data_IF_071507792012
#
_entry.id   IF_071507792012
#
_cell.length_a   1.000
_cell.length_b   1.000
_cell.length_c   1.000
_cell.angle_alpha   90.00
_cell.angle_beta   90.00
_cell.angle_gamma   90.00
#
_symmetry.space_group_name_H-M   'P 1'
#
loop_
_entity.id
_entity.type
_entity.pdbx_description
1 polymer ?
#
# COMPACT_ATOMS: atom_id res chain seq x y z
N UNK A 1 6.46 -9.67 -6.48
CA UNK A 1 5.82 -9.88 -4.85
C UNK A 1 4.59 -8.85 -5.08
N UNK A 2 3.86 -7.83 -5.43
CA UNK A 2 2.77 -7.88 -5.28
C UNK A 2 1.03 -8.35 -6.43
N UNK A 3 1.88 -8.98 -7.53
CA UNK A 3 1.55 -10.52 -7.57
C UNK A 3 1.00 -11.77 -7.10
N UNK A 4 2.47 -11.92 -6.78
CA UNK A 4 2.07 -12.96 -5.56
C UNK A 4 1.10 -12.53 -4.75
N UNK A 5 0.31 -11.69 -4.24
CA UNK A 5 -0.66 -11.14 -3.48
C UNK A 5 -1.90 -11.50 -3.63
N UNK A 6 -1.98 -10.68 -5.16
CA UNK A 6 -3.11 -10.73 -6.11
C UNK A 6 -3.56 -12.30 -6.43
N UNK A 7 -2.47 -13.57 -6.57
CA UNK A 7 -2.29 -14.57 -7.05
C UNK A 7 -3.05 -15.37 -6.10
N UNK A 8 -2.48 -15.28 -4.54
CA UNK A 8 -3.30 -15.41 -3.37
C UNK A 8 -4.88 -15.79 -3.21
N UNK A 9 -5.56 -14.56 -3.78
CA UNK A 9 -7.08 -14.17 -3.54
C UNK A 9 -8.04 -14.73 -2.42
N UNK A 10 -6.96 -14.16 -1.49
CA UNK A 10 -7.11 -14.73 -0.18
C UNK A 10 -8.74 -13.90 0.58
N UNK A 11 -9.42 -14.43 0.82
CA UNK A 11 -10.99 -14.35 1.21
C UNK A 11 -11.23 -15.40 2.56
N UNK A 12 -11.48 -14.44 3.54
CA UNK A 12 -12.13 -16.04 4.75
C UNK A 12 -13.17 -15.12 5.34
N UNK A 13 -13.29 -15.95 6.68
CA UNK A 13 -14.61 -15.23 7.93
C UNK A 13 -13.54 -13.85 8.01
N UNK A 14 -12.65 -13.50 7.78
CA UNK A 14 -12.16 -12.42 8.23
C UNK A 14 -11.93 -11.87 7.43
N UNK A 15 -12.01 -11.55 6.07
CA UNK A 15 -11.95 -10.27 5.69
C UNK A 15 -11.43 -11.00 3.83
N UNK A 16 -11.47 -10.14 2.93
CA UNK A 16 -10.82 -10.08 1.82
C UNK A 16 -9.41 -9.10 1.58
N UNK A 17 -8.58 -9.80 0.93
CA UNK A 17 -7.07 -8.86 0.52
C UNK A 17 -6.83 -9.25 -0.56
N UNK A 18 -6.77 -7.87 -1.29
CA UNK A 18 -6.24 -8.21 -3.13
C UNK A 18 -5.48 -6.78 -2.82
N UNK A 19 -4.72 -6.66 -4.05
CA UNK A 19 -4.07 -5.74 -4.60
C UNK A 19 -4.82 -4.64 -5.75
N UNK A 20 -4.84 -3.23 -5.46
CA UNK A 20 -5.58 -2.26 -6.34
C UNK A 20 -5.10 -2.30 -8.12
N UNK A 21 -5.83 -2.65 -9.08
CA UNK A 21 -5.53 -2.93 -10.30
C UNK A 21 -4.14 -1.93 -10.71
N UNK A 22 -3.28 -2.00 -11.51
CA UNK A 22 -1.80 -1.50 -11.90
C UNK A 22 -1.81 -1.74 -13.33
N UNK A 23 -1.18 -0.73 -13.36
CA UNK A 23 -0.31 -0.69 -15.22
C UNK A 23 1.08 -0.29 -14.83
N UNK A 24 1.72 -0.64 -15.90
CA UNK A 24 3.12 -0.16 -15.88
C UNK A 24 3.51 0.22 -17.31
N UNK A 25 4.10 1.80 -17.31
CA UNK A 25 3.71 2.60 -18.19
C UNK A 25 5.92 2.83 -18.14
N UNK A 26 6.20 2.03 -19.10
CA UNK A 26 7.69 2.35 -19.00
C UNK A 26 8.02 3.60 -20.85
N UNK A 27 7.66 4.04 -21.48
CA UNK A 27 8.07 5.41 -22.12
C UNK A 27 7.52 6.42 -22.38
N UNK A 28 6.27 5.73 -23.37
CA UNK A 28 5.38 6.54 -24.06
C UNK A 28 4.24 7.50 -23.38
N UNK A 29 4.46 8.50 -23.10
CA UNK A 29 3.40 9.02 -22.40
C UNK A 29 2.43 9.52 -22.97
N UNK A 30 2.55 9.78 -24.35
CA UNK A 30 1.13 10.28 -25.14
C UNK A 30 0.30 9.10 -25.03
N UNK A 31 0.73 7.56 -25.02
CA UNK A 31 0.10 6.40 -25.01
C UNK A 31 -0.48 6.47 -23.94
N UNK A 32 -0.35 6.80 -22.56
CA UNK A 32 -1.10 6.76 -21.26
C UNK A 32 -3.03 6.45 -21.19
N UNK A 33 -2.98 7.42 -22.01
CA UNK A 33 -4.69 7.33 -22.12
C UNK A 33 -5.18 6.25 -22.52
N UNK A 34 -4.34 6.02 -23.42
CA UNK A 34 -5.20 4.52 -24.42
C UNK A 34 -4.76 3.47 -23.76
N UNK A 35 -3.74 3.34 -23.03
CA UNK A 35 -3.21 2.42 -22.21
C UNK A 35 -3.84 1.66 -20.85
N UNK A 36 -4.55 2.94 -20.08
CA UNK A 36 -5.21 3.15 -19.11
C UNK A 36 -6.97 2.14 -19.59
N UNK A 37 -7.09 3.26 -20.47
CA UNK A 37 -8.31 2.87 -21.22
C UNK A 37 -8.84 1.58 -21.56
N UNK A 38 -7.19 0.74 -22.65
CA UNK A 38 -7.46 -0.69 -22.97
C UNK A 38 -7.09 -1.75 -21.56
N UNK A 39 -6.47 -1.17 -20.58
CA UNK A 39 -6.45 -2.20 -18.97
C UNK A 39 -7.69 -1.56 -18.73
N UNK A 40 -8.26 -0.98 -18.83
CA UNK A 40 -9.98 -0.83 -18.23
C UNK A 40 -9.76 -0.02 -16.54
N UNK A 41 -8.35 0.37 -16.45
CA UNK A 41 -8.64 1.51 -14.99
C UNK A 41 -9.70 2.58 -14.58
N UNK A 42 -9.66 2.56 -13.55
CA UNK A 42 -10.71 3.35 -12.85
C UNK A 42 -9.92 4.82 -12.66
N UNK A 43 -10.15 5.79 -12.79
CA UNK A 43 -9.86 6.72 -11.94
C UNK A 43 -10.27 7.09 -10.86
N UNK A 44 -10.05 7.88 -9.86
CA UNK A 44 -8.24 8.33 -9.88
C UNK A 44 -7.20 7.40 -9.90
N UNK A 45 -6.12 7.44 -10.76
CA UNK A 45 -5.00 6.35 -10.40
C UNK A 45 -3.28 7.15 -9.84
N UNK A 46 -3.24 7.02 -8.38
CA UNK A 46 -2.02 7.17 -8.24
C UNK A 46 -0.89 6.64 -9.07
N UNK A 47 0.10 7.65 -9.38
CA UNK A 47 1.26 7.62 -10.15
C UNK A 47 2.71 6.95 -9.15
N UNK A 48 3.50 6.31 -9.43
CA UNK A 48 4.17 6.30 -8.69
C UNK A 48 5.52 6.15 -9.75
N UNK A 49 6.50 7.14 -10.24
CA UNK A 49 7.74 6.79 -10.78
C UNK A 49 9.08 5.76 -10.43
N UNK A 50 9.05 4.98 -11.59
CA UNK A 50 9.63 4.03 -11.41
C UNK A 50 11.45 4.09 -10.87
N UNK A 51 12.01 5.46 -11.90
CA UNK A 51 12.80 6.10 -11.27
C UNK A 51 13.19 7.01 -10.15
N UNK A 52 14.33 6.29 -9.61
CA UNK A 52 14.83 7.00 -8.17
C UNK A 52 14.63 8.33 -7.93
N UNK A 53 15.07 9.12 -9.06
CA UNK A 53 15.37 10.26 -8.80
C UNK A 53 13.72 11.26 -7.96
N UNK A 54 12.87 10.56 -8.18
CA UNK A 54 11.80 11.57 -7.68
C UNK A 54 10.74 10.24 -7.16
N UNK A 55 10.98 10.29 -5.60
CA UNK A 55 9.91 9.91 -4.76
C UNK A 55 8.35 10.30 -4.93
N UNK A 56 7.82 11.30 -5.15
CA UNK A 56 6.89 12.11 -5.62
C UNK A 56 5.59 11.48 -5.90
N UNK A 57 4.92 10.84 -4.89
CA UNK A 57 3.51 10.49 -5.97
C UNK A 57 3.02 11.77 -6.52
N UNK A 58 1.92 10.96 -7.20
CA UNK A 58 0.86 12.32 -8.11
C UNK A 58 -0.26 11.23 -8.18
N UNK A 59 -1.05 12.23 -8.27
CA UNK A 59 -2.49 12.07 -8.38
C UNK A 59 -3.39 12.22 -9.56
N UNK A 60 -3.70 11.22 -10.54
CA UNK A 60 -4.11 11.84 -12.41
C UNK A 60 -5.86 11.31 -11.42
N UNK A 61 -6.26 11.95 -11.54
CA UNK A 61 -8.08 12.46 -11.43
C UNK A 61 -8.96 12.10 -12.94
N UNK A 62 -8.58 12.71 -13.93
CA UNK A 62 -9.07 12.68 -15.35
C UNK A 62 -8.17 12.28 -16.47
N UNK A 63 -8.65 12.04 -17.85
CA UNK A 63 -8.15 11.79 -19.01
C UNK A 63 -7.10 13.29 -19.03
N UNK A 64 -6.99 14.49 -18.63
CA UNK A 64 -6.08 15.46 -19.34
C UNK A 64 -4.84 15.15 -17.91
N UNK A 65 -5.13 14.50 -16.90
CA UNK A 65 -3.99 15.02 -15.92
C UNK A 65 -2.79 13.69 -16.08
N UNK A 66 -3.51 12.24 -16.81
CA UNK A 66 -2.61 11.59 -17.73
C UNK A 66 -1.56 12.02 -18.77
N UNK A 67 -2.29 12.56 -19.17
CA UNK A 67 -0.96 13.99 -20.19
C UNK A 67 -0.05 14.30 -19.78
N UNK A 68 -0.13 14.70 -18.07
CA UNK A 68 0.72 15.55 -17.75
C UNK A 68 2.09 14.60 -16.93
N UNK A 69 1.73 13.14 -17.03
CA UNK A 69 2.86 12.47 -16.30
C UNK A 69 3.88 11.80 -17.16
N UNK A 70 4.82 11.80 -16.71
CA UNK A 70 6.27 11.28 -16.99
C UNK A 70 6.60 9.74 -16.96
N UNK A 71 6.56 9.14 -17.80
CA UNK A 71 7.31 7.20 -17.72
C UNK A 71 8.52 7.76 -17.37
N UNK A 72 9.15 6.50 -16.49
CA UNK A 72 8.84 5.20 -16.78
C UNK A 72 7.77 5.51 -15.17
N UNK A 73 6.75 4.88 -15.23
CA UNK A 73 5.75 4.93 -13.80
C UNK A 73 4.66 3.79 -13.78
N UNK A 74 4.19 3.46 -12.86
CA UNK A 74 3.51 2.68 -11.91
C UNK A 74 2.40 3.56 -12.11
N UNK A 75 0.97 3.08 -12.64
CA UNK A 75 -0.22 3.42 -12.54
C UNK A 75 -0.99 2.79 -11.95
N UNK A 76 -2.00 2.98 -10.08
CA UNK A 76 -2.54 2.35 -9.13
C UNK A 76 -3.34 2.65 -9.07
N UNK A 77 -5.13 1.47 -9.27
CA UNK A 77 -5.94 2.22 -8.89
C UNK A 77 -5.97 3.44 -7.56
N UNK A 78 -6.45 4.31 -7.03
CA UNK A 78 -6.77 4.91 -5.71
C UNK A 78 -8.00 4.39 -4.73
N UNK A 79 -7.99 4.04 -4.36
CA UNK A 79 -8.65 3.73 -3.55
C UNK A 79 -9.12 4.50 -1.77
N UNK A 80 -10.20 5.01 -1.70
CA UNK A 80 -10.76 5.94 -0.62
C UNK A 80 -10.27 4.70 0.46
N UNK A 81 -9.49 5.62 1.63
CA UNK A 81 -9.29 4.67 2.77
C UNK A 81 -8.83 5.51 4.49
N UNK A 82 -10.05 6.63 4.37
CA UNK A 82 -10.24 7.07 5.43
C UNK A 82 -8.61 7.86 5.83
N UNK A 83 -7.77 7.95 4.94
CA UNK A 83 -6.49 8.40 5.23
C UNK A 83 -5.38 8.03 5.82
N UNK A 84 -5.70 6.47 6.14
CA UNK A 84 -4.86 5.95 7.09
C UNK A 84 -4.13 4.55 6.44
N UNK A 85 -2.93 4.06 6.50
CA UNK A 85 -2.48 2.89 6.10
C UNK A 85 -1.93 1.95 6.99
N UNK A 86 -1.96 0.84 7.23
CA UNK A 86 -1.59 -0.11 8.18
C UNK A 86 -0.53 -0.56 7.91
N UNK A 87 0.50 -0.50 8.48
CA UNK A 87 2.16 -0.77 8.16
C UNK A 87 2.50 -2.13 9.15
N UNK A 88 2.67 -3.15 8.11
CA UNK A 88 2.64 -4.24 8.94
C UNK A 88 4.08 -5.04 8.38
N UNK A 89 4.91 -5.28 10.13
CA UNK A 89 6.11 -5.55 9.72
C UNK A 89 5.83 -6.91 9.76
N UNK A 90 6.79 -7.91 9.54
CA UNK A 90 7.02 -9.57 9.49
C UNK A 90 8.43 -9.97 9.78
N UNK A 91 8.36 -10.51 11.13
CA UNK A 91 9.74 -10.64 11.58
C UNK A 91 9.76 -11.84 11.53
N UNK A 92 10.23 -13.21 10.72
CA UNK A 92 9.60 -14.29 11.11
C UNK A 92 8.41 -14.74 11.16
N UNK A 93 7.72 -15.55 12.75
CA UNK A 93 6.81 -15.63 12.67
C UNK A 93 5.67 -14.11 13.16
N UNK A 94 6.82 -13.59 13.65
CA UNK A 94 6.32 -12.53 14.33
C UNK A 94 5.22 -11.18 13.46
N UNK A 95 4.50 -10.54 14.15
CA UNK A 95 3.91 -9.32 13.18
C UNK A 95 3.31 -8.57 14.13
N UNK A 96 4.17 -7.07 13.53
CA UNK A 96 3.74 -6.02 14.42
C UNK A 96 3.19 -5.09 12.98
N UNK A 97 1.67 -4.55 13.75
CA UNK A 97 1.05 -3.28 12.71
C UNK A 97 1.41 -2.06 13.70
N UNK A 98 1.96 -1.07 12.76
CA UNK A 98 1.63 0.96 13.20
C UNK A 98 0.68 1.19 12.58
N UNK A 99 -0.23 2.11 12.66
CA UNK A 99 -0.72 2.92 11.52
C UNK A 99 0.06 4.54 11.33
N UNK A 100 -0.53 4.54 10.21
CA UNK A 100 0.40 5.81 9.47
C UNK A 100 -0.76 6.68 8.97
N UNK A 101 -0.87 8.29 9.16
CA UNK A 101 -0.97 8.92 7.87
C UNK A 101 -1.28 8.33 6.82
N UNK A 102 -1.78 8.48 5.34
CA UNK A 102 -1.73 8.23 3.93
C UNK A 102 -2.54 9.53 3.21
N UNK A 103 -3.25 9.17 1.82
CA UNK A 103 -2.98 10.43 1.40
C UNK A 103 -4.63 10.45 1.69
N UNK A 104 -5.31 11.59 1.65
CA UNK A 104 -6.58 11.91 2.38
C UNK A 104 -7.61 11.45 1.08
N UNK A 105 -8.77 11.03 1.18
CA UNK A 105 -9.65 10.58 0.60
C UNK A 105 -10.33 11.56 -0.31
N UNK A 106 -10.40 10.83 -1.50
CA UNK A 106 -10.75 12.06 -2.90
C UNK A 106 -12.09 11.94 -3.31
N UNK A 107 -13.22 13.00 -3.41
CA UNK A 107 -14.61 13.11 -3.67
C UNK A 107 -14.07 13.79 -5.03
N UNK A 108 -15.84 13.19 -6.08
CA UNK A 108 -15.73 13.91 -7.36
C UNK A 108 -16.19 15.00 -7.49
N UNK A 109 -16.65 15.67 -6.38
CA UNK A 109 -17.20 16.99 -6.70
C UNK A 109 -15.62 18.46 -6.20
N UNK A 110 -14.73 17.83 -5.74
CA UNK A 110 -13.36 18.38 -5.53
C UNK A 110 -12.85 18.66 -6.59
N UNK A 111 -12.52 17.30 -7.51
CA UNK A 111 -12.35 17.37 -8.47
C UNK A 111 -12.25 17.95 -9.59
N UNK A 112 -13.50 18.68 -9.94
CA UNK A 112 -14.47 19.38 -11.04
C UNK A 112 -13.78 20.72 -10.43
N UNK A 113 -13.15 20.74 -9.60
CA UNK A 113 -12.88 22.21 -9.27
C UNK A 113 -11.09 22.58 -9.32
N UNK A 114 -10.33 21.70 -9.46
CA UNK A 114 -9.02 21.46 -9.72
C UNK A 114 -8.48 20.56 -10.98
N UNK A 115 -8.49 21.23 -12.02
CA UNK A 115 -7.94 20.47 -12.92
C UNK A 115 -6.32 20.00 -13.21
N UNK A 116 -5.96 18.82 -13.68
CA UNK A 116 -4.56 18.54 -13.48
C UNK A 116 -4.35 17.62 -12.80
N UNK A 117 -3.38 17.48 -12.46
CA UNK A 117 -2.00 16.42 -11.32
C UNK A 117 -2.02 17.36 -10.32
N UNK A 118 -2.61 16.47 -8.93
CA UNK A 118 -2.44 16.82 -8.08
C UNK A 118 -1.02 15.99 -7.53
N UNK A 119 0.16 16.93 -7.21
CA UNK A 119 1.40 16.08 -6.49
C UNK A 119 1.56 16.32 -5.04
N UNK A 120 1.78 15.19 -4.36
CA UNK A 120 1.61 15.16 -3.08
C UNK A 120 3.19 15.51 -2.76
N UNK A 121 3.62 16.87 -2.50
CA UNK A 121 4.59 17.24 -2.13
C UNK A 121 5.11 16.21 -0.77
N UNK A 122 6.05 15.50 -0.91
CA UNK A 122 6.97 14.37 0.45
C UNK A 122 6.38 14.63 0.92
N UNK A 123 5.26 13.91 1.81
CA UNK A 123 4.34 13.05 2.89
C UNK A 123 4.78 13.46 4.26
N UNK A 124 5.33 14.62 4.74
CA UNK A 124 6.36 14.16 5.98
C UNK A 124 5.31 14.16 6.81
N UNK A 125 4.11 14.27 6.33
CA UNK A 125 2.63 13.63 7.01
C UNK A 125 2.26 12.49 7.10
N UNK A 126 2.34 11.65 6.05
CA UNK A 126 2.12 10.74 5.56
C UNK A 126 3.16 9.36 6.15
N UNK A 127 3.73 9.88 6.82
CA UNK A 127 5.23 9.23 7.31
C UNK A 127 4.66 9.40 8.78
N UNK A 128 4.54 9.89 9.43
CA UNK A 128 3.95 10.35 10.54
C UNK A 128 3.05 8.88 11.44
N UNK A 129 3.69 8.91 12.48
CA UNK A 129 2.92 7.73 13.20
C UNK A 129 1.38 8.13 13.74
N UNK A 130 0.47 7.46 13.26
CA UNK A 130 -1.25 7.80 13.57
C UNK A 130 -1.68 6.79 14.76
N UNK A 131 -0.55 6.19 15.63
CA UNK A 131 -1.11 5.40 16.83
C UNK A 131 -1.86 5.89 17.51
N UNK A 132 -1.17 7.37 17.64
CA UNK A 132 -2.17 8.02 19.21
C UNK A 132 -2.80 9.15 18.71
N UNK A 133 -3.48 8.82 17.58
CA UNK A 133 -4.08 10.05 16.29
C UNK A 133 -5.58 9.62 17.08
N UNK A 134 -6.69 10.45 17.52
CA UNK A 134 -7.85 10.05 17.76
C UNK A 134 -8.91 9.70 16.31
N UNK A 135 -8.98 8.96 15.57
CA UNK A 135 -9.52 8.22 14.71
C UNK A 135 -10.53 7.74 14.70
N UNK A 136 -11.25 8.26 14.10
CA UNK A 136 -12.69 6.93 13.50
C UNK A 136 -12.96 5.61 13.91
N UNK A 137 -13.56 4.96 14.97
CA UNK A 137 -12.84 3.62 14.70
C UNK A 137 -13.27 2.45 13.81
N UNK A 138 -14.06 3.18 12.92
CA UNK A 138 -14.48 2.75 11.36
C UNK A 138 -13.29 2.62 10.69
N UNK A 139 -12.35 2.96 10.74
CA UNK A 139 -11.15 3.99 10.00
C UNK A 139 -9.89 3.36 10.59
N UNK A 140 -9.60 3.38 12.12
CA UNK A 140 -8.68 3.40 12.50
C UNK A 140 -8.43 1.88 13.40
N UNK A 141 -9.26 1.20 13.19
CA UNK A 141 -9.10 -0.62 13.68
C UNK A 141 -8.34 -0.89 12.99
N UNK A 142 -7.40 -1.76 13.48
CA UNK A 142 -6.77 -2.74 12.75
C UNK A 142 -7.21 -3.49 12.11
N UNK A 143 -6.40 -4.44 10.94
CA UNK A 143 -6.94 -5.51 10.25
C UNK A 143 -6.72 -6.47 10.91
N UNK A 144 -7.75 -7.35 11.26
CA UNK A 144 -7.69 -9.10 11.63
C UNK A 144 -6.56 -9.28 11.52
N UNK A 145 -5.94 -9.66 13.06
CA UNK A 145 -4.82 -10.53 13.59
C UNK A 145 -4.68 -12.03 12.79
N UNK A 146 -5.77 -12.84 12.88
CA UNK A 146 -5.55 -13.97 11.69
C UNK A 146 -5.30 -14.05 10.19
N UNK A 147 -6.12 -13.10 9.67
CA UNK A 147 -6.18 -12.60 8.58
C UNK A 147 -4.39 -12.59 8.40
N UNK A 148 -4.04 -11.31 8.98
CA UNK A 148 -2.46 -10.75 8.71
C UNK A 148 -1.57 -11.80 9.15
N UNK A 149 -2.18 -12.77 10.28
CA UNK A 149 -1.32 -14.45 9.89
C UNK A 149 -1.03 -14.91 8.98
N UNK A 150 -2.29 -15.82 8.41
CA UNK A 150 -2.20 -16.31 7.03
C UNK A 150 -1.99 -15.25 6.16
N UNK A 151 -1.89 -14.54 5.72
CA UNK A 151 -1.19 -13.53 4.55
C UNK A 151 -0.13 -13.66 5.07
N UNK A 152 0.82 -13.13 5.79
CA UNK A 152 2.31 -13.37 6.18
C UNK A 152 2.39 -14.29 5.79
N UNK A 153 2.08 -16.04 6.45
CA UNK A 153 2.80 -17.33 5.93
C UNK A 153 2.45 -17.28 4.95
N UNK A 154 1.57 -16.77 3.94
CA UNK A 154 1.47 -17.32 2.22
C UNK A 154 2.88 -16.76 2.15
N UNK A 155 2.61 -15.61 2.02
CA UNK A 155 3.69 -14.61 1.40
C UNK A 155 5.19 -15.12 1.70
N UNK A 156 5.59 -15.33 3.18
CA UNK A 156 6.90 -15.92 3.16
C UNK A 156 6.87 -17.18 2.80
N UNK A 157 5.87 -17.90 2.32
CA UNK A 157 6.33 -19.48 1.64
C UNK A 157 6.48 -18.93 0.22
N UNK A 158 5.45 -17.73 -0.57
CA UNK A 158 5.78 -17.55 -1.68
C UNK A 158 7.24 -17.18 -2.51
N UNK A 159 7.85 -16.05 -1.68
CA UNK A 159 8.54 -15.08 -1.63
C UNK A 159 9.54 -15.17 -1.00
N UNK A 160 9.93 -16.59 -0.46
CA UNK A 160 11.03 -17.21 0.31
C UNK A 160 11.48 -15.80 1.29
N UNK A 161 11.00 -14.72 1.52
CA UNK A 161 11.40 -13.42 2.56
C UNK A 161 10.95 -13.84 3.96
N UNK A 162 11.61 -13.59 5.08
CA UNK A 162 11.38 -13.90 6.46
C UNK A 162 11.44 -12.35 7.36
N UNK A 163 11.48 -11.11 6.01
CA UNK A 163 12.16 -9.65 7.03
C UNK A 163 11.29 -8.78 5.86
N UNK A 164 10.13 -8.68 6.23
CA UNK A 164 9.62 -7.60 4.95
C UNK A 164 8.71 -6.71 6.03
N UNK A 165 7.77 -5.68 5.06
CA UNK A 165 6.54 -5.22 5.57
C UNK A 165 5.53 -5.09 4.25
N UNK A 166 4.22 -5.05 4.86
CA UNK A 166 3.39 -4.79 4.11
C UNK A 166 3.00 -3.40 4.46
N UNK A 167 2.24 -3.02 3.00
CA UNK A 167 1.71 -1.27 3.55
C UNK A 167 0.21 -1.88 2.76
N UNK A 168 -0.66 -1.83 4.05
CA UNK A 168 -1.86 -1.93 3.59
C UNK A 168 -3.53 -1.04 4.39
N UNK A 169 -4.11 -0.81 3.30
CA UNK A 169 -5.33 -0.04 3.25
C UNK A 169 -6.49 -0.79 3.40
N UNK A 170 -7.40 -0.12 4.48
CA UNK A 170 -8.75 -0.63 4.31
C UNK A 170 -10.08 -0.25 3.16
N UNK A 171 -10.48 -0.32 2.21
CA UNK A 171 -11.39 0.63 1.57
C UNK A 171 -12.26 1.22 2.62
N UNK A 172 -12.63 2.33 2.25
CA UNK A 172 -13.27 3.37 2.92
C UNK A 172 -15.44 2.68 2.87
N UNK A 173 -15.70 2.40 3.68
CA UNK A 173 -17.41 2.22 4.17
C UNK A 173 -17.10 0.74 3.71
N UNK A 174 -15.87 0.22 4.38
CA UNK A 174 -15.91 -1.35 4.16
C UNK A 174 -15.48 -1.71 5.47
N UNK A 175 -15.65 -3.44 6.36
CA UNK A 175 -15.00 -3.86 7.40
C UNK A 175 -14.10 -4.79 6.79
N UNK A 176 -14.21 -5.30 5.65
CA UNK A 176 -13.35 -6.54 5.35
C UNK A 176 -12.86 -6.30 4.30
N UNK A 177 -12.68 -5.31 3.81
CA UNK A 177 -11.74 -5.04 2.13
C UNK A 177 -10.60 -4.45 2.25
N UNK A 178 -8.93 -5.27 2.51
CA UNK A 178 -8.03 -4.98 2.58
C UNK A 178 -7.05 -4.84 1.54
N UNK A 179 -6.29 -4.03 1.01
CA UNK A 179 -5.79 -3.94 -0.49
C UNK A 179 -4.27 -3.85 0.26
N UNK A 180 -3.79 -4.19 -0.06
CA UNK A 180 -2.00 -4.29 0.11
C UNK A 180 -1.65 -3.41 -1.11
N UNK A 181 -0.70 -2.48 -1.18
CA UNK A 181 -0.47 -1.44 -2.30
C UNK A 181 1.11 -1.32 -2.26
N UNK A 182 1.81 -1.78 -1.41
CA UNK A 182 3.41 -1.70 -1.18
C UNK A 182 4.20 -3.05 -0.50
N UNK A 183 4.98 -3.99 -1.24
CA UNK A 183 6.01 -4.29 -0.48
C UNK A 183 7.11 -4.28 -0.05
N UNK A 184 8.24 -4.20 0.64
CA UNK A 184 9.45 -3.77 0.88
C UNK A 184 10.04 -4.48 1.36
N UNK A 185 11.14 -5.48 0.63
CA UNK A 185 12.13 -6.57 1.31
C UNK A 185 12.95 -5.79 2.58
N UNK A 186 13.12 -6.00 3.77
CA UNK A 186 13.94 -5.41 4.69
C UNK A 186 13.80 -3.93 4.55
N UNK A 187 12.76 -3.65 5.41
CA UNK A 187 12.60 -2.32 5.50
C UNK A 187 13.07 -1.87 6.95
N UNK A 188 12.84 -0.13 7.13
CA UNK A 188 13.58 0.36 8.21
C UNK A 188 12.65 0.04 9.25
N UNK A 189 13.51 -0.83 10.13
CA UNK A 189 12.54 -1.37 11.49
C UNK A 189 12.64 -0.48 12.55
N UNK A 190 13.58 0.65 12.44
CA UNK A 190 13.39 1.72 13.32
C UNK A 190 12.42 2.17 14.10
N UNK A 191 11.01 2.13 13.13
CA UNK A 191 9.98 2.52 13.68
C UNK A 191 9.13 1.48 13.80
N UNK A 192 9.20 0.28 14.53
CA UNK A 192 8.72 -0.73 14.65
C UNK A 192 8.57 -0.86 15.85
N UNK A 193 7.60 -0.55 16.90
CA UNK A 193 7.77 -1.03 18.31
C UNK A 193 8.55 -2.23 18.90
N UNK A 194 9.14 -2.29 19.62
CA UNK A 194 9.88 -3.73 20.17
C UNK A 194 11.09 -4.21 19.65
N UNK A 195 11.23 -3.57 18.32
CA UNK A 195 12.13 -4.29 17.67
C UNK A 195 13.52 -4.91 17.82
N UNK A 196 14.36 -4.30 18.92
CA UNK A 196 14.94 -4.77 19.40
C UNK A 196 15.18 -6.39 20.20
N UNK A 197 13.41 -6.55 20.82
CA UNK A 197 13.20 -7.39 20.98
C UNK A 197 12.61 -8.50 20.37
N UNK A 198 11.97 -8.24 19.35
CA UNK A 198 11.70 -8.87 18.25
C UNK A 198 12.42 -9.30 17.12
N UNK A 199 13.22 -9.54 16.86
CA UNK A 199 14.59 -9.56 16.32
C UNK A 199 15.49 -10.15 16.96
N UNK A 200 16.00 -9.93 18.05
CA UNK A 200 16.44 -10.86 19.21
C UNK A 200 16.14 -12.18 19.03
N UNK A 201 14.56 -12.23 19.52
CA UNK A 201 13.89 -13.40 19.51
C UNK A 201 13.81 -14.18 17.72
N UNK A 202 13.90 -13.64 16.94
CA UNK A 202 13.80 -13.79 15.72
C UNK A 202 15.07 -14.82 15.41
N UNK A 203 16.82 -13.98 15.72
CA UNK A 203 17.68 -14.55 15.45
C UNK A 203 17.87 -15.51 16.10
N UNK A 204 17.16 -16.09 17.40
CA UNK A 204 17.57 -16.70 18.56
C UNK A 204 16.82 -17.97 17.61
N UNK A 205 15.60 -17.85 17.30
CA UNK A 205 14.70 -18.75 16.67
C UNK A 205 15.42 -19.35 15.49
N UNK A 206 16.40 -18.49 14.92
CA UNK A 206 16.80 -19.42 13.69
C UNK A 206 18.20 -20.56 14.43
N UNK A 207 18.88 -20.11 15.32
CA UNK A 207 19.63 -21.03 15.70
C UNK A 207 18.89 -22.20 16.35
N UNK A 208 17.87 -21.74 17.19
CA UNK A 208 17.49 -23.32 17.39
C UNK A 208 16.46 -24.31 16.00
N UNK A 209 16.69 -23.56 15.17
CA UNK A 209 15.74 -24.07 14.26
C UNK A 209 17.08 -25.29 12.86
N UNK A 210 18.54 -24.76 13.47
CA UNK A 210 19.55 -25.65 13.12
C UNK A 210 20.00 -27.13 14.06
#
# INVERSE_FOLDING_TARGET
>A
MLEDVADLNLSDSYGKVGVPRQLVIEKDSSSISDAVSKAGLRLPLVAKPLAAKSHELSLAYDKFSLQMLEPPLVLQEFINHGGILFKVYIVGEAIKVVRRFSLPDVSKRELSKNPGVFRFPRVSCAAASADEADLDPCVGELPPRPLLERLAKELRRRLGLRLFNLDIIRELGTKDRFYVIDINYFPGYGKMPEYEHIFTDFLLSLVKQR
#
